data_IF_813912712628
#
_entry.id   IF_813912712628
#
_cell.length_a   1.000
_cell.length_b   1.000
_cell.length_c   1.000
_cell.angle_alpha   90.00
_cell.angle_beta   90.00
_cell.angle_gamma   90.00
#
_symmetry.space_group_name_H-M   'P 1'
#
loop_
_entity.id
_entity.type
_entity.pdbx_description
1 polymer ?
#
# COMPACT_ATOMS: atom_id res chain seq x y z
N UNK A 1 40.52 -61.43 3.82
CA UNK A 1 41.00 -60.05 2.93
C UNK A 1 40.21 -58.93 2.70
N UNK A 2 39.90 -58.18 3.07
CA UNK A 2 38.78 -57.21 3.10
C UNK A 2 39.15 -55.92 2.32
N UNK A 3 38.69 -55.66 0.77
CA UNK A 3 38.48 -54.75 -0.25
C UNK A 3 38.15 -53.50 0.41
N UNK A 4 39.15 -52.31 0.87
CA UNK A 4 38.86 -51.06 1.03
C UNK A 4 38.23 -50.14 -0.24
N UNK A 5 36.79 -49.78 0.17
CA UNK A 5 35.77 -49.07 -1.43
C UNK A 5 36.06 -47.23 -0.23
N UNK A 6 37.24 -46.61 -1.17
CA UNK A 6 37.36 -44.85 -0.99
C UNK A 6 36.33 -44.83 -1.40
N UNK A 7 35.31 -43.82 -0.63
CA UNK A 7 34.16 -42.65 -1.56
C UNK A 7 34.65 -42.06 -1.08
N UNK A 8 35.67 -40.96 -2.41
CA UNK A 8 35.49 -39.53 -2.12
C UNK A 8 34.18 -38.63 -2.66
N UNK A 9 33.46 -38.28 -1.05
CA UNK A 9 32.11 -37.70 -1.22
C UNK A 9 32.67 -36.25 -1.73
N UNK A 10 32.34 -35.67 -2.70
CA UNK A 10 32.34 -34.35 -3.27
C UNK A 10 31.14 -33.04 -2.04
N UNK A 11 31.39 -32.74 -1.04
CA UNK A 11 30.83 -31.91 -0.58
C UNK A 11 30.51 -30.40 -1.30
N UNK A 12 29.09 -29.95 -1.83
CA UNK A 12 29.07 -28.66 -2.53
C UNK A 12 28.97 -27.84 -1.79
N UNK A 13 29.62 -26.80 -1.88
CA UNK A 13 29.58 -25.69 -1.03
C UNK A 13 28.25 -24.88 -1.50
N UNK A 14 27.63 -25.13 -0.47
CA UNK A 14 25.92 -24.12 0.02
C UNK A 14 26.81 -22.69 -0.06
N UNK A 15 26.67 -21.96 -0.95
CA UNK A 15 26.80 -20.77 -0.86
C UNK A 15 24.94 -20.25 -0.56
N UNK A 16 25.16 -20.33 0.85
CA UNK A 16 23.82 -19.57 1.14
C UNK A 16 23.65 -17.87 0.75
N UNK A 17 22.57 -17.82 -0.33
CA UNK A 17 22.32 -16.70 -0.60
C UNK A 17 21.44 -15.90 0.16
N UNK A 18 22.42 -15.24 0.78
CA UNK A 18 22.33 -14.13 1.78
C UNK A 18 21.01 -13.61 1.00
N UNK A 19 19.43 -13.34 0.91
CA UNK A 19 18.40 -12.27 0.56
C UNK A 19 18.40 -11.60 1.59
N UNK A 20 19.36 -10.89 0.97
CA UNK A 20 19.49 -9.17 1.62
C UNK A 20 17.89 -8.83 1.92
N UNK A 21 17.04 -9.01 2.49
CA UNK A 21 15.83 -7.67 2.24
C UNK A 21 16.55 -6.62 1.86
N UNK A 22 16.24 -5.79 0.66
CA UNK A 22 17.00 -4.65 -0.05
C UNK A 22 15.34 -3.69 0.79
N UNK A 23 16.16 -2.20 1.89
CA UNK A 23 15.57 -1.55 2.48
C UNK A 23 14.41 -0.69 1.82
N UNK A 24 13.82 -1.59 0.75
CA UNK A 24 12.58 -0.74 0.04
C UNK A 24 11.58 -0.89 1.25
N UNK A 25 11.10 0.52 1.67
CA UNK A 25 10.02 0.58 2.54
C UNK A 25 8.84 0.49 1.57
N UNK A 26 8.00 -0.45 2.82
CA UNK A 26 6.83 -1.27 2.29
C UNK A 26 5.56 0.17 2.15
N UNK A 27 5.83 1.39 2.49
CA UNK A 27 4.87 2.53 2.58
C UNK A 27 5.51 3.18 1.17
N UNK A 28 4.60 3.85 0.45
CA UNK A 28 4.76 4.85 -0.40
C UNK A 28 4.18 6.59 -0.02
N UNK A 29 4.52 7.19 -0.22
CA UNK A 29 4.15 8.66 0.41
C UNK A 29 3.28 9.02 -1.14
N UNK A 30 2.31 9.19 -0.74
CA UNK A 30 0.74 9.72 -1.49
C UNK A 30 0.70 11.11 -1.38
N UNK A 31 0.45 11.71 -0.57
CA UNK A 31 0.58 13.25 -0.30
C UNK A 31 1.29 13.64 1.30
N UNK A 32 1.40 14.82 1.17
CA UNK A 32 1.78 15.93 2.26
C UNK A 32 0.67 16.87 2.65
N UNK A 33 0.90 17.86 4.47
CA UNK A 33 0.29 18.68 3.99
C UNK A 33 1.68 19.49 5.46
N UNK A 34 1.45 20.60 5.36
CA UNK A 34 2.18 21.19 6.64
C UNK A 34 2.45 20.25 8.16
N UNK A 35 1.29 19.61 8.51
CA UNK A 35 1.16 18.69 9.63
C UNK A 35 1.82 16.87 9.56
N UNK A 36 2.14 16.88 8.25
CA UNK A 36 2.37 15.36 8.38
C UNK A 36 2.38 14.69 6.82
N UNK A 37 2.67 13.61 6.81
CA UNK A 37 2.61 13.13 5.55
C UNK A 37 1.17 11.73 5.40
N UNK A 38 0.92 11.57 4.48
CA UNK A 38 0.00 10.54 4.12
C UNK A 38 1.24 8.87 3.25
N UNK A 39 0.93 7.78 3.90
CA UNK A 39 1.87 7.02 2.78
C UNK A 39 0.87 5.49 2.93
N UNK A 40 0.82 4.80 1.66
CA UNK A 40 -0.03 3.94 1.48
C UNK A 40 0.76 2.83 2.17
N UNK A 41 0.10 1.78 2.52
CA UNK A 41 0.59 0.25 2.48
C UNK A 41 0.86 -0.33 0.79
N UNK A 42 1.83 -1.02 0.25
CA UNK A 42 1.82 -1.62 -0.92
C UNK A 42 0.76 -3.28 -0.23
N UNK A 43 0.84 -3.65 -1.37
CA UNK A 43 -0.39 -4.64 -1.35
C UNK A 43 -1.86 -4.67 -0.45
N UNK A 44 -1.98 -3.36 0.12
CA UNK A 44 -3.04 -3.48 0.83
C UNK A 44 -4.49 -2.83 0.15
N UNK A 45 -4.14 -2.50 -1.34
CA UNK A 45 -5.45 -2.33 -1.98
C UNK A 45 -6.38 -2.86 -2.28
N UNK A 46 -7.47 -2.85 -2.35
CA UNK A 46 -8.56 -3.89 -2.67
C UNK A 46 -9.96 -3.17 -3.11
N UNK A 47 -10.83 -3.85 -4.46
CA UNK A 47 -11.44 -2.88 -4.57
C UNK A 47 -12.57 -4.52 -4.24
N UNK A 48 -13.95 -3.70 -3.78
CA UNK A 48 -14.69 -4.95 -3.37
C UNK A 48 -16.28 -4.31 -3.51
N UNK A 49 -16.88 -4.96 -4.09
CA UNK A 49 -18.53 -4.31 -4.50
C UNK A 49 -18.59 -2.68 -4.45
N UNK A 50 -17.51 -2.22 -5.60
CA UNK A 50 -17.28 -0.71 -6.44
C UNK A 50 -16.94 0.15 -5.71
N UNK A 51 -16.33 -0.06 -3.99
CA UNK A 51 -15.92 0.84 -3.27
C UNK A 51 -14.07 -0.01 -3.40
N UNK A 52 -13.46 1.27 -3.79
CA UNK A 52 -11.61 0.79 -3.61
C UNK A 52 -11.10 1.50 -2.22
N UNK A 53 -10.77 0.47 -1.67
CA UNK A 53 -9.75 1.39 -0.17
C UNK A 53 -8.30 0.35 -0.23
N UNK A 54 -7.47 1.24 0.56
CA UNK A 54 -6.18 0.96 1.12
C UNK A 54 -5.48 0.99 2.49
N UNK A 55 -4.85 0.92 3.41
CA UNK A 55 -4.17 1.00 4.14
C UNK A 55 -3.17 2.50 4.16
N UNK A 56 -3.39 2.93 4.75
CA UNK A 56 -2.82 4.49 4.58
C UNK A 56 -1.75 4.89 6.44
N UNK A 57 -0.78 5.40 6.34
CA UNK A 57 -0.42 5.99 7.29
C UNK A 57 0.18 7.44 7.62
N UNK A 58 -0.42 8.23 8.29
CA UNK A 58 -0.23 9.57 8.33
C UNK A 58 0.76 9.94 9.98
N UNK A 59 1.80 9.66 9.26
CA UNK A 59 3.33 10.52 9.67
C UNK A 59 3.27 12.33 10.31
N UNK A 60 2.73 12.28 10.94
CA UNK A 60 3.01 13.29 11.81
C UNK A 60 4.97 13.98 11.73
N UNK A 61 4.96 15.23 12.11
CA UNK A 61 5.81 16.18 12.02
C UNK A 61 6.42 15.43 12.94
N UNK A 62 6.05 15.65 14.26
CA UNK A 62 6.41 15.17 15.78
C UNK A 62 6.52 13.74 15.96
N UNK A 63 6.70 13.06 14.67
CA UNK A 63 6.90 10.86 14.76
C UNK A 63 5.57 10.13 14.70
N UNK A 64 4.54 10.98 15.50
CA UNK A 64 3.72 10.39 15.83
C UNK A 64 2.94 9.72 14.44
N UNK A 65 2.36 8.29 14.37
CA UNK A 65 1.92 7.72 13.28
C UNK A 65 0.12 7.41 14.08
N UNK A 66 -0.50 7.29 13.16
CA UNK A 66 -1.96 7.06 12.39
C UNK A 66 -2.33 6.26 11.74
N UNK A 67 -3.42 4.84 11.94
CA UNK A 67 -3.92 4.03 10.44
C UNK A 67 -4.76 4.48 10.17
N UNK A 68 -5.33 4.80 8.75
CA UNK A 68 -6.44 4.66 8.26
C UNK A 68 -6.46 3.56 7.13
N UNK A 69 -8.29 2.95 7.44
CA UNK A 69 -8.36 2.56 6.21
C UNK A 69 -9.30 3.62 5.45
N UNK A 70 -8.38 4.02 4.48
CA UNK A 70 -8.80 4.91 3.27
C UNK A 70 -10.13 4.11 2.54
N UNK A 71 -10.96 5.08 1.96
CA UNK A 71 -11.84 4.19 1.61
C UNK A 71 -12.76 5.05 0.36
N UNK A 72 -13.10 4.99 -0.52
CA UNK A 72 -14.20 5.58 -1.33
C UNK A 72 -14.76 4.81 -2.63
N UNK A 73 -15.67 5.57 -2.95
CA UNK A 73 -16.55 4.80 -4.30
C UNK A 73 -16.12 4.86 -5.45
N UNK A 74 -16.48 3.80 -6.43
CA UNK A 74 -15.62 4.13 -7.68
C UNK A 74 -16.53 4.73 -8.49
N UNK A 75 -17.75 5.26 -8.31
CA UNK A 75 -18.53 6.26 -8.51
C UNK A 75 -18.11 7.51 -8.84
N UNK A 76 -17.29 7.94 -7.32
CA UNK A 76 -16.71 9.49 -7.18
C UNK A 76 -15.68 9.26 -7.67
N UNK A 77 -14.91 8.06 -7.83
CA UNK A 77 -13.52 8.58 -9.05
C UNK A 77 -14.36 8.70 -10.82
N UNK A 78 -15.06 7.74 -11.00
CA UNK A 78 -15.60 8.44 -12.34
C UNK A 78 -16.37 9.38 -12.56
N UNK A 79 -16.42 9.88 -11.55
CA UNK A 79 -17.03 11.15 -11.32
C UNK A 79 -16.29 12.67 -11.36
N UNK A 80 -15.04 12.28 -10.75
CA UNK A 80 -13.93 13.25 -10.59
C UNK A 80 -14.37 13.79 -9.33
N UNK A 81 -15.13 13.49 -8.44
CA UNK A 81 -16.03 14.30 -7.28
C UNK A 81 -16.48 13.59 -6.82
N UNK A 82 -16.24 13.56 -4.80
CA UNK A 82 -17.10 12.71 -4.35
C UNK A 82 -16.64 12.86 -2.75
N UNK A 83 -16.98 11.81 -1.90
CA UNK A 83 -16.55 11.92 -0.67
C UNK A 83 -15.38 10.21 -0.17
N UNK A 84 -14.33 10.53 -0.10
CA UNK A 84 -13.17 9.66 0.98
C UNK A 84 -13.58 9.49 2.50
N UNK A 85 -13.72 8.42 3.02
CA UNK A 85 -13.97 7.81 4.11
C UNK A 85 -12.61 7.39 4.96
N UNK A 86 -12.63 7.57 5.94
CA UNK A 86 -11.29 7.29 6.64
C UNK A 86 -11.78 6.43 8.17
N UNK A 87 -11.55 4.56 8.25
CA UNK A 87 -12.04 4.44 9.37
C UNK A 87 -10.63 3.90 9.94
N UNK A 88 -11.17 3.96 11.52
CA UNK A 88 -10.17 3.31 12.50
C UNK A 88 -10.51 1.14 12.13
N UNK A 89 -8.78 1.19 12.32
CA UNK A 89 -8.70 -0.36 12.22
C UNK A 89 -9.68 -1.22 12.87
N UNK A 90 -10.33 -0.78 13.90
CA UNK A 90 -11.57 -1.28 14.84
C UNK A 90 -13.37 -1.43 13.35
N UNK A 91 -12.69 -1.01 11.95
CA UNK A 91 -13.77 -0.71 11.60
C UNK A 91 -14.17 0.80 11.64
N UNK A 92 -14.22 1.32 12.82
CA UNK A 92 -15.02 2.56 13.08
C UNK A 92 -14.72 3.75 12.08
N UNK A 93 -15.94 4.46 11.85
CA UNK A 93 -15.90 5.65 10.86
C UNK A 93 -15.14 6.55 11.43
N UNK A 94 -14.27 7.41 11.40
CA UNK A 94 -13.51 8.36 12.15
C UNK A 94 -13.74 9.93 11.34
N UNK A 95 -13.87 9.70 10.28
CA UNK A 95 -13.84 10.92 9.71
C UNK A 95 -14.09 11.16 7.97
N UNK A 96 -14.80 11.61 7.41
CA UNK A 96 -15.00 11.53 6.06
C UNK A 96 -14.27 12.77 5.22
N UNK A 97 -13.65 12.91 4.58
CA UNK A 97 -13.29 14.03 3.28
C UNK A 97 -13.81 14.44 2.24
N UNK A 98 -14.37 15.49 1.48
CA UNK A 98 -14.23 15.82 0.19
C UNK A 98 -13.30 15.55 -0.80
N UNK A 99 -12.95 14.85 -2.00
CA UNK A 99 -12.45 14.45 -3.14
C UNK A 99 -12.87 15.14 -4.09
N UNK A 100 -11.58 15.97 -4.64
CA UNK A 100 -12.20 16.70 -6.50
C UNK A 100 -10.83 16.24 -6.90
N UNK A 101 -11.51 15.65 -8.22
CA UNK A 101 -9.79 15.27 -8.81
C UNK A 101 -8.94 15.85 -9.82
N UNK A 102 -7.46 15.57 -9.39
CA UNK A 102 -6.52 16.58 -9.77
C UNK A 102 -6.83 18.23 -8.96
N UNK A 103 -7.30 17.88 -7.87
CA UNK A 103 -7.27 19.24 -6.54
C UNK A 103 -5.87 18.97 -5.73
N UNK A 104 -5.54 20.17 -5.25
CA UNK A 104 -4.93 20.71 -3.82
C UNK A 104 -4.50 20.26 -2.94
N UNK A 105 -6.24 19.21 -2.49
CA UNK A 105 -6.25 19.00 -1.04
C UNK A 105 -5.70 17.91 -0.89
N UNK A 106 -5.42 17.36 0.67
CA UNK A 106 -5.07 15.84 0.80
C UNK A 106 -6.59 15.08 0.41
N UNK A 107 -7.50 15.24 0.35
CA UNK A 107 -8.42 14.49 0.09
C UNK A 107 -8.14 14.12 -1.73
N UNK A 108 -7.55 14.93 -2.24
CA UNK A 108 -7.78 15.00 -3.77
C UNK A 108 -6.60 13.76 -3.96
N UNK A 109 -5.51 14.24 -3.43
CA UNK A 109 -4.50 13.06 -3.58
C UNK A 109 -4.46 12.18 -3.16
N UNK A 110 -5.02 11.89 -2.46
CA UNK A 110 -5.59 10.25 -1.24
C UNK A 110 -6.74 9.74 -2.54
N UNK A 111 -7.60 10.38 -2.90
CA UNK A 111 -8.50 10.05 -4.27
C UNK A 111 -8.10 9.78 -5.18
N UNK A 112 -7.37 10.86 -6.06
CA UNK A 112 -6.68 10.32 -7.02
C UNK A 112 -5.63 8.99 -7.07
N UNK A 113 -5.22 8.56 -5.66
CA UNK A 113 -4.10 7.59 -5.57
C UNK A 113 -4.88 6.09 -5.91
N UNK A 114 -5.66 6.56 -4.82
CA UNK A 114 -6.77 4.99 -5.28
C UNK A 114 -7.69 5.07 -6.54
N UNK A 115 -8.15 6.04 -7.01
CA UNK A 115 -8.58 5.66 -8.54
C UNK A 115 -6.85 5.43 -9.72
N UNK A 116 -6.16 6.09 -9.45
CA UNK A 116 -5.06 5.37 -10.76
C UNK A 116 -4.55 4.26 -9.82
N UNK A 117 -4.43 3.63 -9.06
CA UNK A 117 -4.37 2.20 -8.62
C UNK A 117 -5.54 1.57 -9.06
N UNK A 118 -7.09 1.83 -8.82
CA UNK A 118 -8.04 0.87 -9.57
C UNK A 118 -7.76 1.14 -11.11
N UNK A 119 -7.97 1.88 -12.01
CA UNK A 119 -7.17 1.99 -13.55
C UNK A 119 -6.48 1.04 -13.83
N UNK A 120 -5.22 1.01 -13.03
CA UNK A 120 -3.96 0.40 -13.11
C UNK A 120 -4.34 -1.28 -12.73
N UNK A 121 -4.84 -1.36 -11.74
CA UNK A 121 -5.56 -3.17 -11.69
C UNK A 121 -6.64 -3.27 -12.27
N UNK A 122 -7.54 -2.66 -12.94
CA UNK A 122 -8.36 -3.07 -14.17
C UNK A 122 -7.59 -3.43 -15.10
N UNK A 123 -7.06 -2.29 -15.89
CA UNK A 123 -5.92 -2.68 -17.09
C UNK A 123 -5.20 -4.15 -17.38
N UNK A 124 -4.88 -4.48 -16.07
CA UNK A 124 -4.41 -5.64 -15.78
C UNK A 124 -4.94 -7.04 -15.96
N UNK A 125 -6.36 -6.30 -16.22
CA UNK A 125 -7.19 -7.67 -16.14
C UNK A 125 -7.67 -7.47 -17.64
N UNK A 126 -7.63 -7.08 -18.37
CA UNK A 126 -8.10 -7.08 -19.76
C UNK A 126 -7.26 -7.90 -20.58
#
# INVERSE_FOLDING_TARGET
>A
MVKKITLLGLSVLFATQLAFAENSTNWIEVTTNKDGAFLVKKGTFRNVKGDSSALFMYEKTDKKVEYYKISMKNTDCDNGYGEIKFFYMDGSLAFKGDYVADGTSVGAGLGDFLCGVRIAAEAQKS
#
